data_IF_865359779219
#
_entry.id   IF_865359779219
#
_cell.length_a   1.000
_cell.length_b   1.000
_cell.length_c   1.000
_cell.angle_alpha   90.00
_cell.angle_beta   90.00
_cell.angle_gamma   90.00
#
_symmetry.space_group_name_H-M   'P 1'
#
loop_
_entity.id
_entity.type
_entity.pdbx_description
1 polymer ?
#
# COMPACT_ATOMS: atom_id res chain seq x y z
N UNK A 1 12.18 -4.04 -2.43
CA UNK A 1 10.89 -5.30 -1.80
C UNK A 1 11.79 -5.32 -0.67
N UNK A 2 10.78 -5.79 0.62
CA UNK A 2 11.02 -6.58 1.66
C UNK A 2 11.63 -7.91 1.33
N UNK A 3 12.59 -8.38 1.83
CA UNK A 3 13.44 -9.51 1.75
C UNK A 3 14.00 -10.36 3.25
N UNK A 4 13.02 -11.96 3.37
CA UNK A 4 13.41 -12.07 4.28
C UNK A 4 15.44 -12.60 4.61
N UNK A 5 15.43 -12.93 3.20
CA UNK A 5 16.86 -13.60 3.15
C UNK A 5 18.04 -12.51 3.66
N UNK A 6 17.55 -10.71 3.47
CA UNK A 6 18.44 -9.92 3.83
C UNK A 6 18.46 -10.03 5.09
N UNK A 7 16.98 -9.51 6.07
CA UNK A 7 16.90 -9.96 7.09
C UNK A 7 17.69 -11.05 7.88
N UNK A 8 18.05 -12.40 7.31
CA UNK A 8 18.46 -13.13 7.88
C UNK A 8 19.80 -12.77 8.01
N UNK A 9 20.26 -12.59 6.77
CA UNK A 9 22.39 -12.31 6.66
C UNK A 9 22.50 -11.00 7.39
N UNK A 10 21.70 -10.04 7.35
CA UNK A 10 21.85 -8.90 8.13
C UNK A 10 21.96 -8.94 9.02
N UNK A 11 21.33 -9.88 10.06
CA UNK A 11 21.23 -10.10 11.80
C UNK A 11 22.26 -9.02 12.47
N UNK A 12 21.29 -8.23 13.33
CA UNK A 12 22.58 -7.26 14.38
C UNK A 12 23.69 -6.42 13.47
N UNK A 13 23.51 -6.24 12.20
CA UNK A 13 24.24 -5.15 11.68
C UNK A 13 24.18 -4.08 12.19
N UNK A 14 25.14 -3.33 12.39
CA UNK A 14 25.77 -1.65 12.60
C UNK A 14 24.95 -1.13 12.04
N UNK A 15 24.59 -1.12 10.84
CA UNK A 15 24.32 -0.14 9.89
C UNK A 15 23.44 -0.79 8.59
N UNK A 16 22.13 -0.47 8.31
CA UNK A 16 21.75 -0.80 7.28
C UNK A 16 21.48 0.27 6.61
N UNK A 17 21.28 0.09 4.92
CA UNK A 17 21.49 1.02 4.15
C UNK A 17 20.37 0.41 3.55
N UNK A 18 19.00 0.63 3.21
CA UNK A 18 18.01 0.22 2.51
C UNK A 18 17.34 1.51 1.73
N UNK A 19 17.20 0.88 0.60
CA UNK A 19 16.24 1.52 -0.08
C UNK A 19 14.56 1.99 0.10
N UNK A 20 13.77 3.23 0.03
CA UNK A 20 12.27 3.51 0.49
C UNK A 20 11.85 4.56 -0.78
N UNK A 21 11.80 3.84 -1.85
CA UNK A 21 11.18 4.84 -3.07
C UNK A 21 9.99 4.77 -3.27
N UNK A 22 9.21 4.40 -2.58
CA UNK A 22 7.66 4.85 -2.50
C UNK A 22 7.37 5.17 -1.08
N UNK A 23 6.26 6.24 -1.08
CA UNK A 23 5.45 6.28 0.14
C UNK A 23 4.75 5.20 0.63
N UNK A 24 4.00 5.32 2.01
CA UNK A 24 3.38 4.25 2.24
C UNK A 24 1.64 4.48 1.89
N UNK A 25 1.34 3.55 2.16
CA UNK A 25 -0.14 3.86 0.45
C UNK A 25 0.23 3.32 -0.75
N UNK A 26 1.13 2.84 -1.46
CA UNK A 26 1.49 2.65 -2.66
C UNK A 26 2.16 1.68 -2.59
N UNK A 27 2.12 0.56 -1.49
CA UNK A 27 2.57 -0.76 -1.57
C UNK A 27 2.57 -1.90 -2.78
N UNK A 28 1.04 -1.43 -3.48
CA UNK A 28 0.60 -2.54 -4.91
C UNK A 28 1.74 -2.09 -5.98
N UNK A 29 1.98 -0.59 -5.58
CA UNK A 29 3.08 0.06 -6.44
C UNK A 29 4.08 -0.39 -6.36
N UNK A 30 4.78 -0.49 -5.07
CA UNK A 30 5.98 -1.07 -5.02
C UNK A 30 6.08 -2.23 -5.17
N UNK A 31 5.45 -3.15 -4.87
CA UNK A 31 5.68 -5.00 -5.33
C UNK A 31 5.38 -5.02 -6.98
N UNK A 32 4.57 -4.06 -7.57
CA UNK A 32 4.63 -4.04 -9.35
C UNK A 32 5.70 -3.29 -9.66
N UNK A 33 6.60 -2.40 -8.78
CA UNK A 33 7.78 -1.90 -9.07
C UNK A 33 9.33 -2.43 -8.49
N UNK A 34 8.87 -3.56 -7.65
CA UNK A 34 9.72 -4.26 -7.14
C UNK A 34 10.53 -3.48 -6.02
N UNK A 35 10.04 -2.18 -5.58
CA UNK A 35 10.29 -1.27 -4.71
C UNK A 35 10.06 -1.66 -3.28
N UNK A 36 10.94 -0.59 -2.25
CA UNK A 36 9.85 -1.13 -0.75
C UNK A 36 9.46 0.35 -0.52
N UNK A 37 8.37 0.43 0.67
CA UNK A 37 7.83 1.55 0.88
C UNK A 37 8.85 2.01 1.67
N UNK A 38 8.40 3.18 2.45
CA UNK A 38 9.28 3.58 3.98
C UNK A 38 9.28 3.15 4.82
N UNK A 39 7.82 2.36 5.62
CA UNK A 39 7.63 1.83 6.19
C UNK A 39 8.00 -0.03 6.14
N UNK A 40 8.12 -0.20 5.22
CA UNK A 40 8.31 -1.53 4.91
C UNK A 40 10.22 -1.62 5.10
N UNK A 41 10.56 -0.54 4.61
CA UNK A 41 12.45 -0.64 4.87
C UNK A 41 13.11 -0.47 6.60
N UNK A 42 11.76 0.70 7.00
CA UNK A 42 11.96 0.75 8.37
C UNK A 42 11.88 -0.98 9.00
N UNK A 43 10.67 -1.27 8.60
CA UNK A 43 10.59 -2.81 9.15
C UNK A 43 11.30 -3.85 9.32
N UNK A 44 12.05 -3.59 7.76
CA UNK A 44 13.07 -4.79 7.34
C UNK A 44 14.34 -4.55 8.36
N UNK A 45 14.47 -3.28 8.73
CA UNK A 45 16.11 -2.97 10.06
C UNK A 45 15.45 -3.09 11.34
N UNK A 46 14.52 -3.35 11.55
CA UNK A 46 13.47 -3.80 12.82
C UNK A 46 13.89 -5.16 13.40
N UNK A 47 13.61 -5.59 12.12
CA UNK A 47 13.01 -7.34 12.17
C UNK A 47 14.65 -7.56 12.31
N UNK A 48 15.78 -7.02 11.74
CA UNK A 48 16.79 -7.09 11.49
C UNK A 48 18.22 -7.47 12.64
N UNK A 49 17.30 -6.51 13.76
CA UNK A 49 18.13 -6.03 14.46
C UNK A 49 19.09 -4.91 14.23
N UNK A 50 19.22 -4.03 13.36
CA UNK A 50 20.03 -3.17 12.71
C UNK A 50 19.94 -2.28 13.74
N UNK A 51 21.30 -1.76 14.63
CA UNK A 51 21.51 -0.81 15.00
C UNK A 51 21.15 0.41 14.60
N UNK A 52 21.46 0.95 13.15
CA UNK A 52 21.62 2.12 12.99
C UNK A 52 20.59 1.95 11.03
N UNK A 53 19.62 2.58 11.48
CA UNK A 53 18.69 2.36 9.54
C UNK A 53 18.97 3.43 8.97
N UNK A 54 20.18 3.47 7.86
CA UNK A 54 19.51 4.77 6.84
C UNK A 54 18.86 4.32 5.85
N UNK A 55 18.09 4.90 5.58
CA UNK A 55 16.88 5.41 4.02
C UNK A 55 17.46 6.00 3.27
N UNK A 56 17.38 5.41 2.01
CA UNK A 56 17.84 5.88 0.50
C UNK A 56 17.02 5.76 -0.39
N UNK A 57 17.60 6.45 -1.75
CA UNK A 57 17.05 5.66 -2.73
C UNK A 57 15.57 5.83 -3.19
N UNK A 58 15.44 7.39 -2.45
CA UNK A 58 13.31 8.79 -2.78
C UNK A 58 13.75 8.62 -4.22
N UNK A 59 12.10 8.36 -4.57
CA UNK A 59 11.95 8.94 -5.61
C UNK A 59 11.41 9.90 -5.42
N UNK A 60 12.27 11.16 -6.67
CA UNK A 60 11.77 12.18 -6.13
C UNK A 60 10.70 12.60 -7.01
N UNK A 61 10.03 11.97 -7.70
CA UNK A 61 8.46 12.20 -8.67
C UNK A 61 7.98 11.85 -7.86
N UNK A 62 7.96 11.50 -6.36
CA UNK A 62 6.97 11.16 -5.03
C UNK A 62 7.64 12.57 -3.97
N UNK A 63 8.40 11.98 -3.77
CA UNK A 63 8.52 12.55 -2.60
C UNK A 63 10.29 13.76 -2.89
N UNK A 64 10.30 14.79 -2.74
CA UNK A 64 11.94 15.18 -2.60
C UNK A 64 12.08 14.94 -1.42
N UNK A 65 11.17 14.92 -0.08
CA UNK A 65 12.14 14.21 1.35
C UNK A 65 10.97 13.12 1.73
N UNK A 66 11.38 12.32 2.15
CA UNK A 66 10.06 11.19 2.80
C UNK A 66 9.34 12.05 3.62
N UNK A 67 7.88 11.36 3.91
CA UNK A 67 6.95 11.88 4.54
C UNK A 67 7.23 11.50 6.08
N UNK A 68 7.92 12.19 6.92
CA UNK A 68 8.40 12.03 8.12
C UNK A 68 6.97 11.28 8.97
N UNK A 69 7.07 10.26 9.46
CA UNK A 69 5.88 10.00 10.44
C UNK A 69 7.05 10.22 11.90
N UNK A 70 6.06 11.21 12.90
CA UNK A 70 6.89 11.00 14.36
C UNK A 70 7.22 9.91 15.29
N UNK A 71 6.86 8.64 14.74
CA UNK A 71 6.68 7.47 14.74
C UNK A 71 8.54 6.76 14.60
N UNK A 72 9.32 7.81 13.82
CA UNK A 72 10.53 7.25 13.53
C UNK A 72 11.09 6.95 15.03
N UNK A 73 11.89 5.86 15.46
CA UNK A 73 12.60 5.54 16.40
C UNK A 73 14.44 6.31 16.12
N UNK A 74 14.85 6.75 16.88
CA UNK A 74 16.25 7.34 17.16
C UNK A 74 17.47 6.19 16.14
N UNK A 75 16.65 5.07 16.25
CA UNK A 75 17.21 4.24 15.07
C UNK A 75 17.43 4.70 13.37
N UNK A 76 16.67 5.58 13.01
CA UNK A 76 16.25 5.98 11.36
C UNK A 76 17.03 7.24 11.21
N UNK A 77 17.79 7.03 9.94
CA UNK A 77 18.07 8.22 9.34
C UNK A 77 18.19 8.23 7.60
N UNK A 78 17.62 9.68 7.47
CA UNK A 78 17.69 9.78 5.90
C UNK A 78 19.13 10.33 5.26
N UNK A 79 19.08 9.89 3.80
CA UNK A 79 20.48 9.84 3.41
C UNK A 79 20.02 11.53 2.38
N UNK A 80 20.95 12.17 2.40
CA UNK A 80 20.76 13.14 1.13
C UNK A 80 22.21 13.11 0.70
N UNK A 81 21.99 13.75 -1.13
CA UNK A 81 22.56 14.06 -1.55
C UNK A 81 24.06 14.78 -0.77
N UNK A 82 25.74 14.21 -1.21
CA UNK A 82 26.83 14.33 -0.66
C UNK A 82 26.61 14.56 1.22
N UNK A 83 25.70 13.76 1.74
CA UNK A 83 25.59 13.27 3.10
C UNK A 83 26.83 12.94 3.36
N UNK A 84 27.83 12.97 4.59
CA UNK A 84 29.00 12.09 5.00
C UNK A 84 28.45 12.05 6.51
N UNK A 85 28.80 10.70 7.01
CA UNK A 85 28.26 10.15 8.20
C UNK A 85 29.28 9.44 8.97
N UNK A 86 29.69 9.60 9.66
CA UNK A 86 30.04 8.66 10.51
C UNK A 86 29.47 7.99 11.15
N UNK A 87 30.21 6.41 12.54
CA UNK A 87 29.29 6.02 13.39
C UNK A 87 28.45 6.77 14.29
N UNK A 88 29.92 7.41 15.03
CA UNK A 88 29.32 8.24 16.10
C UNK A 88 28.62 9.50 15.85
N UNK A 89 28.08 9.75 14.43
CA UNK A 89 27.29 10.65 14.47
C UNK A 89 25.70 10.65 14.64
N UNK A 90 25.85 8.80 14.59
CA UNK A 90 23.80 8.06 14.27
C UNK A 90 22.89 8.49 15.06
N UNK A 91 23.33 8.67 16.49
CA UNK A 91 22.52 10.17 17.61
C UNK A 91 22.74 11.41 17.41
N UNK A 92 23.31 11.80 16.48
CA UNK A 92 22.65 13.24 15.92
C UNK A 92 21.46 13.54 14.76
N UNK A 93 21.47 12.60 13.56
CA UNK A 93 21.04 12.01 12.50
C UNK A 93 19.75 12.29 12.81
N UNK A 94 18.65 11.22 13.30
CA UNK A 94 17.73 11.41 13.87
C UNK A 94 16.93 13.71 14.26
N UNK A 95 17.98 13.45 15.25
CA UNK A 95 17.84 15.29 15.48
C UNK A 95 17.48 16.44 14.51
N UNK A 96 18.20 15.76 12.91
CA UNK A 96 18.13 16.70 12.30
C UNK A 96 16.66 17.03 11.33
N UNK A 97 15.95 15.51 11.66
CA UNK A 97 14.50 15.86 10.77
C UNK A 97 13.93 16.65 11.21
N UNK A 98 13.60 17.12 12.64
CA UNK A 98 12.68 18.35 12.45
C UNK A 98 13.25 19.82 11.71
N UNK A 99 14.48 20.22 12.06
CA UNK A 99 14.86 21.35 11.49
C UNK A 99 14.48 20.99 9.51
N UNK A 100 14.83 19.75 8.89
CA UNK A 100 14.67 19.58 7.85
C UNK A 100 13.30 19.44 7.24
N UNK A 101 12.34 18.76 8.17
CA UNK A 101 10.93 19.17 8.04
C UNK A 101 10.60 21.02 8.15
N UNK A 102 10.45 21.72 8.86
CA UNK A 102 10.79 22.70 8.43
C UNK A 102 11.57 23.80 7.62
N UNK A 103 12.66 23.17 6.58
CA UNK A 103 13.61 23.89 5.54
C UNK A 103 12.23 23.24 4.36
N UNK A 104 11.51 21.97 4.39
CA UNK A 104 11.14 21.55 3.17
C UNK A 104 9.37 21.57 3.31
N UNK A 105 9.20 22.89 4.32
CA UNK A 105 7.39 22.35 4.93
C UNK A 105 6.67 22.71 3.69
N UNK A 106 7.17 23.38 2.47
CA UNK A 106 6.38 23.99 1.17
C UNK A 106 5.96 22.51 0.51
N UNK A 107 6.92 22.12 0.36
CA UNK A 107 7.38 20.66 -0.41
C UNK A 107 6.50 19.61 0.42
N UNK A 108 6.35 19.58 1.57
CA UNK A 108 5.37 18.50 2.67
C UNK A 108 4.32 18.52 2.01
N UNK A 109 3.50 20.31 2.33
CA UNK A 109 2.16 20.43 1.80
C UNK A 109 1.76 19.75 0.55
N UNK A 110 2.84 19.96 -0.54
CA UNK A 110 2.96 20.16 -1.75
C UNK A 110 2.45 18.18 -2.08
N UNK A 111 2.97 17.74 -1.22
CA UNK A 111 3.09 16.56 -1.00
C UNK A 111 1.89 15.44 -0.75
N UNK A 112 1.33 16.24 0.63
CA UNK A 112 -0.12 16.16 1.05
C UNK A 112 -0.95 15.97 0.25
N UNK A 113 -1.31 16.86 -0.34
CA UNK A 113 -2.36 17.18 -1.33
C UNK A 113 -2.20 16.03 -2.20
N UNK A 114 -0.75 16.12 -2.70
CA UNK A 114 -0.87 14.57 -3.94
C UNK A 114 -1.66 13.48 -3.47
N UNK A 115 -0.34 13.10 -2.48
CA UNK A 115 -1.09 12.08 -1.58
C UNK A 115 -2.72 12.10 -1.34
N UNK A 116 -3.44 13.27 -0.74
CA UNK A 116 -4.97 13.10 -0.82
C UNK A 116 -5.64 13.03 -1.94
N UNK A 117 -5.34 13.49 -2.84
CA UNK A 117 -5.95 13.97 -4.73
C UNK A 117 -5.74 12.15 -5.05
N UNK A 118 -4.72 10.94 -4.33
CA UNK A 118 -4.63 9.89 -5.00
C UNK A 118 -5.21 8.90 -4.18
N UNK A 119 -5.25 9.34 -2.75
CA UNK A 119 -6.16 8.47 -1.74
C UNK A 119 -8.21 8.30 -2.17
N UNK A 120 -8.61 9.90 -2.59
CA UNK A 120 -9.77 10.36 -3.28
C UNK A 120 -9.91 9.24 -4.47
N UNK A 121 -9.10 9.21 -5.55
CA UNK A 121 -9.61 8.23 -6.48
C UNK A 121 -9.61 6.67 -6.56
N UNK A 122 -8.71 6.32 -5.47
CA UNK A 122 -8.59 5.14 -5.10
C UNK A 122 -10.13 4.72 -4.17
N UNK A 123 -10.53 5.96 -3.60
CA UNK A 123 -11.39 5.67 -2.90
C UNK A 123 -12.81 5.59 -3.96
N UNK A 124 -12.71 6.55 -4.63
CA UNK A 124 -13.70 6.55 -5.61
C UNK A 124 -13.83 5.41 -6.75
N UNK A 125 -12.87 4.76 -6.62
CA UNK A 125 -12.92 3.70 -7.64
C UNK A 125 -13.67 2.23 -7.04
N UNK A 126 -12.90 1.82 -5.81
CA UNK A 126 -13.57 1.02 -5.28
C UNK A 126 -15.16 0.65 -4.37
N UNK A 127 -15.21 2.09 -4.53
CA UNK A 127 -16.70 2.65 -4.15
C UNK A 127 -17.52 2.23 -5.36
N UNK A 128 -16.93 2.73 -7.00
CA UNK A 128 -17.66 2.30 -8.42
C UNK A 128 -17.47 0.76 -8.55
N UNK A 129 -16.44 -0.29 -7.85
CA UNK A 129 -16.66 -1.38 -8.38
C UNK A 129 -17.38 -1.84 -7.12
N UNK A 130 -17.69 -1.88 -5.91
CA UNK A 130 -18.64 -2.16 -4.92
C UNK A 130 -20.19 -1.93 -5.51
N UNK A 131 -20.51 -0.85 -6.09
CA UNK A 131 -21.95 -0.63 -6.67
C UNK A 131 -22.11 -1.68 -7.39
N UNK A 132 -21.30 -1.93 -8.57
CA UNK A 132 -20.95 -3.36 -9.53
C UNK A 132 -21.39 -4.52 -8.66
N UNK A 133 -20.92 -4.48 -7.81
CA UNK A 133 -20.62 -5.83 -7.16
C UNK A 133 -22.33 -6.15 -6.73
N UNK A 134 -22.78 -4.83 -6.01
CA UNK A 134 -24.36 -4.97 -4.93
C UNK A 134 -25.39 -5.16 -6.00
N UNK A 135 -24.81 -4.70 -7.38
CA UNK A 135 -25.74 -4.86 -8.51
C UNK A 135 -26.22 -5.61 -9.42
N UNK A 136 -25.12 -6.84 -9.38
CA UNK A 136 -24.70 -8.06 -10.04
C UNK A 136 -25.70 -9.40 -9.46
N UNK A 137 -25.36 -9.05 -8.02
CA UNK A 137 -26.27 -9.93 -7.05
C UNK A 137 -28.04 -9.49 -7.44
N UNK A 138 -28.43 -8.57 -7.48
CA UNK A 138 -30.02 -8.16 -7.78
C UNK A 138 -30.59 -9.06 -9.61
N UNK A 139 -29.62 -9.16 -10.34
CA UNK A 139 -29.97 -10.06 -11.22
C UNK A 139 -29.88 -11.36 -11.40
N UNK A 140 -29.17 -12.11 -10.77
CA UNK A 140 -29.66 -13.56 -10.29
C UNK A 140 -30.16 -13.99 -9.93
N UNK A 141 -30.65 -13.31 -8.22
CA UNK A 141 -31.85 -13.27 -7.89
C UNK A 141 -33.61 -13.08 -9.01
N UNK A 142 -33.48 -12.51 -9.93
CA UNK A 142 -34.45 -12.01 -10.58
C UNK A 142 -34.90 -13.51 -11.72
N UNK A 143 -33.28 -14.12 -12.16
CA UNK A 143 -33.70 -15.16 -13.38
C UNK A 143 -33.96 -16.48 -12.69
N UNK A 144 -33.89 -16.39 -11.54
CA UNK A 144 -34.74 -17.70 -10.64
C UNK A 144 -35.85 -18.02 -10.59
N UNK A 145 -36.74 -16.42 -9.96
CA UNK A 145 -38.11 -16.31 -9.67
C UNK A 145 -39.06 -16.74 -11.65
N UNK A 146 -38.24 -16.39 -12.33
CA UNK A 146 -38.94 -16.12 -13.76
C UNK A 146 -38.94 -17.49 -14.18
N UNK A 147 -38.01 -18.38 -13.78
CA UNK A 147 -38.26 -19.47 -14.30
C UNK A 147 -39.22 -20.89 -13.47
N UNK A 148 -39.79 -20.53 -12.55
CA UNK A 148 -40.62 -21.46 -11.56
C UNK A 148 -42.21 -21.05 -11.88
N UNK A 149 -42.54 -19.57 -12.41
CA UNK A 149 -43.67 -19.16 -12.92
C UNK A 149 -43.87 -19.56 -14.13
N UNK A 150 -42.99 -20.49 -15.03
CA UNK A 150 -43.37 -20.99 -16.24
C UNK A 150 -43.92 -22.60 -16.29
N UNK A 151 -43.46 -22.78 -14.81
CA UNK A 151 -44.18 -25.03 -15.17
C UNK A 151 -45.74 -24.87 -14.36
N UNK A 152 -46.23 -23.66 -14.48
CA UNK A 152 -47.72 -23.77 -13.97
C UNK A 152 -48.93 -23.57 -14.27
N UNK A 153 -48.94 -23.18 -15.83
CA UNK A 153 -50.31 -22.89 -16.90
C UNK A 153 -49.61 -24.20 -17.87
N UNK A 154 -50.32 -25.10 -17.84
CA UNK A 154 -50.53 -25.90 -18.81
C UNK A 154 -51.14 -27.14 -18.41
N UNK A 155 -52.82 -27.79 -18.15
CA UNK A 155 -53.69 -28.62 -18.39
C UNK A 155 -54.93 -27.92 -18.47
N UNK A 156 -55.48 -28.54 -19.66
CA UNK A 156 -56.41 -29.29 -19.10
C UNK A 156 -56.77 -30.47 -20.64
N UNK A 157 -56.78 -31.63 -19.99
CA UNK A 157 -58.40 -32.32 -20.65
C UNK A 157 -58.19 -33.50 -21.71
N UNK A 158 -58.65 -34.70 -21.81
CA UNK A 158 -59.21 -35.88 -22.42
C UNK A 158 -58.49 -36.24 -23.61
N UNK A 159 -58.18 -37.70 -23.61
CA UNK A 159 -59.31 -38.58 -24.32
C UNK A 159 -58.99 -39.69 -23.70
N UNK A 160 -59.96 -40.84 -23.20
CA UNK A 160 -60.42 -42.19 -23.40
C UNK A 160 -60.54 -43.17 -24.50
N UNK A 161 -59.63 -44.06 -24.97
CA UNK A 161 -59.61 -44.87 -26.10
C UNK A 161 -59.57 -46.70 -25.79
N UNK A 162 -60.80 -46.84 -25.74
CA UNK A 162 -60.34 -48.38 -25.74
C UNK A 162 -60.43 -49.00 -26.91
N UNK A 163 -59.95 -50.37 -26.94
CA UNK A 163 -59.93 -51.74 -28.05
C UNK A 163 -58.68 -51.40 -28.33
N UNK A 164 -58.28 -53.02 -28.85
CA UNK A 164 -58.32 -54.09 -28.45
C UNK A 164 -57.63 -54.91 -27.96
#
# INVERSE_FOLDING_TARGET
MPCMALVQMGKNANLLIHEATLEDGMEKEAIEKTHSTTSQAIQTGMKMNAEFIMLNHFSQRYAKIPLFSDDFSDKVGIAFDHMRVRFGDFPAIPKLIPPLKALFAEDIVEMEERKEKREMRLLKETALVLDKLTRGDSTEAACQKRKQAKNHQELPDKKLKTVD
#
